data_IF_982768038628
#
_entry.id   IF_982768038628
#
_cell.length_a   1.000
_cell.length_b   1.000
_cell.length_c   1.000
_cell.angle_alpha   90.00
_cell.angle_beta   90.00
_cell.angle_gamma   90.00
#
_symmetry.space_group_name_H-M   'P 1'
#
loop_
_entity.id
_entity.type
_entity.pdbx_description
1 polymer ?
#
# COMPACT_ATOMS: atom_id res chain seq x y z
N UNK A 1 22.72 -16.09 -12.05
CA UNK A 1 20.72 -14.91 -12.71
C UNK A 1 20.94 -14.09 -11.20
N UNK A 2 21.41 -12.89 -11.39
CA UNK A 2 20.93 -12.18 -9.49
C UNK A 2 19.71 -11.95 -9.33
N UNK A 3 19.09 -12.74 -8.45
CA UNK A 3 17.96 -12.86 -7.95
C UNK A 3 17.80 -11.05 -6.65
N UNK A 4 18.11 -10.10 -7.65
CA UNK A 4 17.76 -9.31 -7.06
C UNK A 4 16.34 -9.03 -6.45
N UNK A 5 15.81 -9.66 -4.87
CA UNK A 5 14.54 -9.31 -4.42
C UNK A 5 14.56 -8.03 -4.08
N UNK A 6 13.64 -7.63 -5.47
CA UNK A 6 13.43 -6.02 -5.45
C UNK A 6 12.48 -5.78 -4.58
N UNK A 7 13.38 -5.20 -3.27
CA UNK A 7 12.15 -4.73 -1.97
C UNK A 7 11.34 -3.24 -2.74
N UNK A 8 10.36 -3.98 -3.16
CA UNK A 8 9.47 -2.61 -3.40
C UNK A 8 8.61 -1.57 -2.48
N UNK A 9 9.27 -0.35 -2.62
CA UNK A 9 9.22 0.71 -1.86
C UNK A 9 7.88 1.40 -1.32
N UNK A 10 7.63 1.91 -0.40
CA UNK A 10 6.13 2.10 -0.63
C UNK A 10 6.55 3.90 -1.61
N UNK A 11 7.20 4.56 -2.15
CA UNK A 11 7.24 5.28 -3.31
C UNK A 11 6.26 4.74 -4.60
N UNK A 12 6.95 3.27 -5.27
CA UNK A 12 7.09 2.36 -5.96
C UNK A 12 5.26 2.06 -5.72
N UNK A 13 4.60 1.62 -5.19
CA UNK A 13 3.64 1.63 -4.65
C UNK A 13 3.00 2.59 -4.71
N UNK A 14 2.84 3.56 -4.37
CA UNK A 14 2.68 5.03 -4.75
C UNK A 14 1.75 5.90 -5.76
N UNK A 15 3.44 5.52 -7.02
CA UNK A 15 3.46 5.55 -8.01
C UNK A 15 2.51 4.79 -8.92
N UNK A 16 2.68 3.49 -8.36
CA UNK A 16 2.31 2.44 -8.89
C UNK A 16 0.44 3.17 -9.00
N UNK A 17 0.09 2.97 -7.61
CA UNK A 17 -1.54 3.63 -7.73
C UNK A 17 -1.78 4.96 -8.04
N UNK A 18 -1.02 5.25 -8.34
CA UNK A 18 -0.80 7.04 -9.39
C UNK A 18 -1.18 7.68 -8.32
N UNK A 19 -0.89 7.80 -6.83
CA UNK A 19 -1.04 8.79 -5.86
C UNK A 19 0.28 8.99 -5.20
N UNK A 20 0.34 9.87 -4.77
CA UNK A 20 1.33 11.12 -4.26
C UNK A 20 2.09 10.19 -3.13
N UNK A 21 3.76 9.98 -2.95
CA UNK A 21 3.88 9.04 -1.68
C UNK A 21 3.73 9.63 -0.10
N UNK A 22 3.28 10.91 0.26
CA UNK A 22 2.81 11.75 1.30
C UNK A 22 1.24 11.20 1.18
N UNK A 23 0.52 11.11 0.26
CA UNK A 23 -0.93 10.56 0.48
C UNK A 23 -1.16 9.34 1.18
N UNK A 24 -0.42 8.30 0.77
CA UNK A 24 -0.14 6.58 0.74
C UNK A 24 0.37 6.73 2.41
N UNK A 25 1.64 7.50 2.92
CA UNK A 25 2.19 7.84 4.35
C UNK A 25 0.74 8.06 5.29
N UNK A 26 -0.01 9.32 4.43
CA UNK A 26 -1.12 9.28 5.38
C UNK A 26 -2.47 8.57 5.91
N UNK A 27 -2.45 7.86 4.74
CA UNK A 27 -3.54 6.71 4.81
C UNK A 27 -2.93 5.26 5.76
N UNK A 28 -1.77 5.10 5.58
CA UNK A 28 -1.14 3.93 6.55
C UNK A 28 -1.23 4.29 7.81
N UNK A 29 -0.59 5.78 8.19
CA UNK A 29 -0.61 6.41 9.32
C UNK A 29 -2.14 6.73 10.00
N UNK A 30 -3.20 6.25 9.42
CA UNK A 30 -4.29 6.41 9.73
C UNK A 30 -4.63 8.30 10.02
N UNK A 31 -4.16 9.42 9.60
CA UNK A 31 -4.29 10.76 9.21
C UNK A 31 -5.28 11.28 8.20
N UNK A 32 -5.09 10.02 7.51
CA UNK A 32 -6.39 10.60 6.19
C UNK A 32 -7.32 9.24 5.88
N UNK A 33 -8.33 9.19 5.93
CA UNK A 33 -9.02 8.18 5.66
C UNK A 33 -8.77 7.87 3.91
N UNK A 34 -8.45 6.46 3.56
CA UNK A 34 -8.22 5.77 1.85
C UNK A 34 -9.66 6.10 1.06
N UNK A 35 -9.64 6.96 0.61
CA UNK A 35 -10.74 6.96 -0.47
C UNK A 35 -11.03 5.43 -1.79
N UNK A 36 -12.08 5.33 -2.02
CA UNK A 36 -12.53 4.04 -2.33
C UNK A 36 -12.38 3.80 -3.72
N UNK A 37 -11.94 4.90 -4.56
CA UNK A 37 -11.28 5.19 -5.81
C UNK A 37 -9.62 4.52 -5.79
N UNK A 38 -8.97 5.34 -4.50
CA UNK A 38 -7.52 5.26 -4.17
C UNK A 38 -7.45 3.62 -3.83
N UNK A 39 -8.56 3.08 -3.17
CA UNK A 39 -8.45 1.75 -2.27
C UNK A 39 -8.63 0.33 -3.45
N UNK A 40 -9.27 0.95 -4.44
CA UNK A 40 -9.49 0.43 -5.36
C UNK A 40 -7.76 0.01 -6.53
N UNK A 41 -7.19 1.40 -6.68
CA UNK A 41 -5.87 1.45 -7.22
C UNK A 41 -4.69 0.88 -6.53
N UNK A 42 -4.97 0.60 -5.21
CA UNK A 42 -4.04 -0.06 -4.15
C UNK A 42 -3.94 -1.21 -4.43
N UNK A 43 -5.37 -1.76 -4.74
CA UNK A 43 -5.83 -3.43 -4.52
C UNK A 43 -5.07 -3.83 -5.81
N UNK A 44 -5.03 -3.12 -7.00
CA UNK A 44 -4.77 -3.66 -7.82
C UNK A 44 -3.26 -3.32 -8.40
N UNK A 45 -2.72 -2.42 -7.46
CA UNK A 45 -1.01 -2.12 -7.32
C UNK A 45 -0.35 -3.25 -6.25
N UNK A 46 -1.26 -3.94 -5.30
CA UNK A 46 -0.53 -3.95 -4.11
C UNK A 46 -1.63 -5.84 -3.90
N UNK A 47 -2.43 -6.22 -4.95
CA UNK A 47 -3.19 -7.25 -3.91
C UNK A 47 -3.84 -6.88 -2.55
N UNK A 48 -3.48 -6.08 -2.31
CA UNK A 48 -4.31 -5.60 -0.99
C UNK A 48 -5.71 -5.50 -0.87
N UNK A 49 -6.51 -6.16 -0.48
CA UNK A 49 -8.44 -5.59 -0.44
C UNK A 49 -8.81 -4.29 -0.24
N UNK A 50 -9.08 -3.87 -1.33
CA UNK A 50 -9.78 -2.17 -0.88
C UNK A 50 -10.44 -2.13 0.38
N UNK A 51 -11.15 -2.77 1.09
CA UNK A 51 -11.61 -2.73 2.47
C UNK A 51 -10.94 -2.74 3.88
N UNK A 52 -9.80 -3.44 3.43
CA UNK A 52 -8.32 -3.01 4.39
C UNK A 52 -8.05 -1.55 4.36
N UNK A 53 -7.56 -1.56 2.93
CA UNK A 53 -7.44 0.37 2.49
C UNK A 53 -8.67 1.18 3.41
N UNK A 54 -9.55 1.06 3.30
CA UNK A 54 -10.87 1.99 3.82
C UNK A 54 -11.24 1.73 4.85
N UNK A 55 -11.38 0.62 5.56
CA UNK A 55 -12.02 0.36 7.37
C UNK A 55 -11.12 -0.10 7.87
N UNK A 56 -10.24 -1.09 7.38
CA UNK A 56 -8.47 -1.81 7.94
C UNK A 56 -7.73 -0.16 9.34
N UNK A 57 -7.33 -0.44 10.07
CA UNK A 57 -6.69 -0.08 11.03
C UNK A 57 -5.48 0.77 10.46
N UNK A 58 -5.10 1.38 11.05
CA UNK A 58 -3.57 1.73 10.52
C UNK A 58 -2.44 0.59 10.77
N UNK A 59 -2.42 -0.25 11.64
CA UNK A 59 -1.46 -1.45 12.07
C UNK A 59 -1.92 -2.65 11.03
N UNK A 60 -3.29 -2.94 10.71
CA UNK A 60 -3.38 -3.56 9.83
C UNK A 60 -3.09 -3.27 8.41
N UNK A 61 -2.86 -1.89 7.66
CA UNK A 61 -2.44 -1.49 6.71
C UNK A 61 -1.05 -2.11 6.94
N UNK A 62 -0.38 -1.29 7.72
CA UNK A 62 1.01 -1.90 7.55
C UNK A 62 1.23 -3.08 7.65
N UNK A 63 0.81 -3.59 8.02
CA UNK A 63 1.01 -5.19 8.51
C UNK A 63 0.85 -5.62 6.41
N UNK A 64 -0.21 -5.39 6.24
CA UNK A 64 -0.71 -5.64 4.62
C UNK A 64 0.65 -5.62 4.05
N UNK A 65 0.85 -4.41 4.04
CA UNK A 65 2.45 -3.53 3.32
C UNK A 65 3.66 -4.05 3.86
N UNK A 66 4.01 -4.59 4.51
CA UNK A 66 5.01 -5.19 5.08
C UNK A 66 5.01 -6.79 4.54
N UNK A 67 3.60 -7.50 4.71
CA UNK A 67 3.52 -8.82 4.08
C UNK A 67 4.41 -8.83 2.56
N UNK A 68 3.27 -7.60 1.48
CA UNK A 68 3.77 -7.56 0.10
C UNK A 68 5.12 -6.74 0.20
N UNK A 69 6.16 -6.05 0.68
CA UNK A 69 7.01 -5.68 0.43
C UNK A 69 8.49 -6.94 0.73
N UNK A 70 8.20 -7.62 1.91
CA UNK A 70 8.78 -8.67 2.26
C UNK A 70 8.64 -9.83 1.88
N UNK A 71 8.21 -10.48 0.78
CA UNK A 71 7.89 -11.51 0.46
C UNK A 71 9.05 -12.94 1.64
N UNK A 72 8.75 -13.41 2.05
CA UNK A 72 9.65 -14.69 3.10
C UNK A 72 9.62 -15.52 1.50
#
# INVERSE_FOLDING_TARGET
>A
METTSKKVTQKEIASSAQIGPDFLSHIIRGRRRCPPDVALRLEEATGINKVTWVWGTPEEKRKALEGYMYPH
#
